data_IF_516585573665
#
_entry.id   IF_516585573665
#
_cell.length_a   1.000
_cell.length_b   1.000
_cell.length_c   1.000
_cell.angle_alpha   90.00
_cell.angle_beta   90.00
_cell.angle_gamma   90.00
#
_symmetry.space_group_name_H-M   'P 1'
#
loop_
_entity.id
_entity.type
_entity.pdbx_description
1 polymer ?
#
# COMPACT_ATOMS: atom_id res chain seq x y z
N UNK A 1 13.58 -17.92 -3.38
CA UNK A 1 13.37 -16.85 -3.05
C UNK A 1 11.80 -16.03 -3.20
N UNK A 2 11.37 -15.21 -1.56
CA UNK A 2 10.13 -14.56 -2.16
C UNK A 2 10.94 -13.41 -2.01
N UNK A 3 10.23 -12.45 -2.51
CA UNK A 3 11.09 -10.95 -2.35
C UNK A 3 9.25 -10.10 -2.38
N UNK A 4 9.71 -9.33 -1.49
CA UNK A 4 8.44 -7.87 -1.27
C UNK A 4 9.40 -6.91 -1.45
N UNK A 5 8.36 -5.69 -1.55
CA UNK A 5 9.14 -4.43 -1.40
C UNK A 5 8.44 -3.28 -1.40
N UNK A 6 8.78 -1.85 -1.00
CA UNK A 6 8.54 -0.80 -1.01
C UNK A 6 8.49 0.28 -2.70
N UNK A 7 7.78 0.42 -3.06
CA UNK A 7 7.80 1.34 -4.14
C UNK A 7 7.40 2.82 -3.68
N UNK A 8 8.17 4.02 -4.28
CA UNK A 8 8.17 5.14 -3.58
C UNK A 8 9.16 5.69 -4.79
N UNK A 9 9.05 7.44 -4.85
CA UNK A 9 9.83 7.95 -4.86
C UNK A 9 10.91 8.46 -4.35
N UNK A 10 11.17 8.76 -3.07
CA UNK A 10 12.38 8.64 -2.30
C UNK A 10 12.14 8.14 -1.15
N UNK A 11 12.72 6.66 -0.71
CA UNK A 11 12.63 5.67 0.59
C UNK A 11 13.78 5.78 1.68
N UNK A 12 14.57 6.90 0.92
CA UNK A 12 15.95 6.87 2.14
C UNK A 12 15.72 7.07 4.10
N UNK A 13 14.48 7.19 4.09
CA UNK A 13 13.76 7.49 5.63
C UNK A 13 13.22 6.17 5.65
N UNK A 14 12.70 4.95 4.82
CA UNK A 14 11.58 4.23 4.94
C UNK A 14 11.90 2.96 6.43
N UNK A 15 11.50 3.33 7.01
CA UNK A 15 11.45 1.60 8.05
C UNK A 15 10.83 0.82 7.27
N UNK A 16 10.05 0.58 6.78
CA UNK A 16 9.46 -0.78 6.09
C UNK A 16 10.39 -1.95 5.75
N UNK A 17 11.87 -1.42 5.33
CA UNK A 17 12.87 -2.47 5.14
C UNK A 17 13.51 -3.02 6.73
N UNK A 18 13.77 -2.73 7.08
CA UNK A 18 14.02 -2.89 8.64
C UNK A 18 13.16 -3.31 9.46
N UNK A 19 11.50 -2.79 9.75
CA UNK A 19 10.97 -3.46 10.35
C UNK A 19 10.17 -5.27 9.44
N UNK A 20 10.44 -5.16 8.19
CA UNK A 20 10.01 -6.26 7.50
C UNK A 20 11.72 -7.60 7.81
N UNK A 21 12.38 -6.86 7.57
CA UNK A 21 14.16 -8.05 7.70
C UNK A 21 14.10 -8.32 8.78
N UNK A 22 13.84 -7.64 10.20
CA UNK A 22 13.20 -8.26 11.70
C UNK A 22 11.99 -9.20 11.83
N UNK A 23 11.30 -8.60 11.07
CA UNK A 23 9.76 -9.49 11.19
C UNK A 23 10.31 -10.84 10.70
N UNK A 24 10.52 -11.12 9.49
CA UNK A 24 11.53 -12.22 8.84
C UNK A 24 11.78 -13.20 9.52
N UNK A 25 12.95 -12.61 10.08
CA UNK A 25 13.65 -13.40 10.96
C UNK A 25 13.35 -13.91 12.20
N UNK A 26 12.11 -13.16 13.08
CA UNK A 26 11.49 -13.34 13.78
C UNK A 26 10.54 -14.40 13.61
N UNK A 27 10.14 -14.64 12.36
CA UNK A 27 9.50 -15.47 12.30
C UNK A 27 9.81 -16.94 11.63
N UNK A 28 11.24 -16.81 11.48
CA UNK A 28 11.96 -17.85 11.23
C UNK A 28 11.91 -18.15 9.57
N UNK A 29 11.77 -17.02 9.35
CA UNK A 29 11.14 -16.98 6.91
C UNK A 29 12.62 -16.28 6.73
N UNK A 30 14.06 -17.58 6.11
CA UNK A 30 15.11 -17.19 6.00
C UNK A 30 14.60 -17.02 4.21
N UNK A 31 13.66 -18.01 4.08
CA UNK A 31 13.39 -17.45 2.21
C UNK A 31 12.33 -16.39 2.09
N UNK A 32 12.20 -15.18 2.72
CA UNK A 32 12.22 -14.17 2.54
C UNK A 32 12.92 -13.08 2.45
N UNK A 33 12.95 -12.02 1.91
CA UNK A 33 13.45 -10.50 1.46
C UNK A 33 12.60 -9.24 1.35
N UNK A 34 13.06 -8.29 1.67
CA UNK A 34 11.83 -6.82 1.78
C UNK A 34 13.47 -6.19 0.91
N UNK A 35 12.72 -5.02 0.03
CA UNK A 35 13.71 -4.24 -0.99
C UNK A 35 13.37 -3.28 -1.02
N UNK A 36 13.83 -2.20 -0.99
CA UNK A 36 13.12 -0.72 -1.35
C UNK A 36 13.37 -0.55 -2.79
N UNK A 37 12.61 0.40 -3.54
CA UNK A 37 12.39 -0.03 -5.02
C UNK A 37 12.21 1.87 -4.97
N UNK A 38 13.21 2.30 -5.64
CA UNK A 38 13.11 4.06 -6.04
C UNK A 38 12.46 4.19 -7.35
N UNK A 39 11.42 4.39 -7.45
CA UNK A 39 10.97 4.74 -9.27
C UNK A 39 11.02 6.29 -9.42
N UNK A 40 11.15 6.51 -10.06
CA UNK A 40 11.31 8.10 -10.73
C UNK A 40 9.92 8.41 -11.61
N UNK A 41 9.57 7.29 -11.90
CA UNK A 41 8.01 7.58 -12.87
C UNK A 41 7.05 5.96 -12.23
N UNK A 42 6.10 6.35 -12.18
CA UNK A 42 5.63 5.26 -11.97
C UNK A 42 5.13 3.90 -12.63
N UNK A 43 5.00 4.68 -14.40
CA UNK A 43 5.76 3.97 -15.48
C UNK A 43 6.76 3.01 -15.53
N UNK A 44 7.41 2.71 -14.26
CA UNK A 44 8.36 2.27 -14.23
C UNK A 44 7.97 0.67 -14.01
N UNK A 45 6.66 0.49 -13.31
CA UNK A 45 5.90 -0.24 -12.50
C UNK A 45 6.12 -1.79 -13.09
N UNK A 46 5.83 -1.84 -14.49
CA UNK A 46 5.26 -3.39 -14.97
C UNK A 46 6.56 -3.57 -15.41
N UNK A 47 8.09 -2.66 -15.69
CA UNK A 47 8.94 -3.23 -15.91
C UNK A 47 9.54 -3.87 -14.50
N UNK A 48 9.33 -2.92 -13.32
CA UNK A 48 10.07 -3.32 -12.23
C UNK A 48 9.28 -5.14 -12.10
N UNK A 49 8.35 -5.14 -12.24
CA UNK A 49 7.21 -6.44 -11.48
C UNK A 49 7.93 -7.35 -12.83
N UNK A 50 8.06 -7.22 -14.30
CA UNK A 50 8.34 -8.40 -14.89
C UNK A 50 10.29 -8.53 -15.13
N UNK A 51 10.69 -7.45 -14.47
CA UNK A 51 12.49 -8.19 -14.34
C UNK A 51 12.87 -8.45 -13.40
N UNK A 52 11.84 -9.09 -12.11
CA UNK A 52 11.92 -9.41 -11.21
C UNK A 52 10.75 -10.87 -10.61
N UNK A 53 11.09 -11.70 -11.09
CA UNK A 53 10.23 -13.23 -11.60
C UNK A 53 10.19 -13.62 -9.61
N UNK A 54 11.08 -13.34 -8.90
CA UNK A 54 10.29 -13.48 -7.39
C UNK A 54 9.57 -12.56 -6.34
N UNK A 55 9.32 -11.67 -7.09
CA UNK A 55 8.27 -10.50 -6.20
C UNK A 55 7.50 -10.72 -6.46
N UNK A 56 6.39 -11.29 -4.90
CA UNK A 56 5.39 -11.62 -5.16
C UNK A 56 4.26 -10.66 -3.89
N UNK A 57 4.90 -9.28 -3.96
CA UNK A 57 3.93 -8.12 -3.08
C UNK A 57 5.12 -7.26 -2.91
N UNK A 58 4.14 -5.92 -3.08
CA UNK A 58 4.86 -4.52 -2.78
C UNK A 58 3.86 -3.33 -1.98
N UNK A 59 4.58 -3.10 -1.24
CA UNK A 59 3.85 -1.60 -0.85
C UNK A 59 4.07 -0.53 -1.40
N UNK A 60 3.25 -0.02 -1.76
CA UNK A 60 3.06 1.95 -2.30
C UNK A 60 2.66 2.87 -1.15
N UNK A 61 4.19 3.34 -1.45
CA UNK A 61 4.06 5.08 -0.83
C UNK A 61 4.19 6.04 -1.91
N UNK A 62 4.41 7.15 -1.34
CA UNK A 62 4.00 8.56 -1.78
C UNK A 62 4.85 8.46 -2.94
N UNK A 63 4.69 9.18 -4.24
CA UNK A 63 3.24 9.67 -4.76
C UNK A 63 2.64 8.43 -5.49
N UNK A 64 2.67 7.61 -5.44
CA UNK A 64 2.39 6.50 -6.53
C UNK A 64 1.19 5.69 -5.67
N UNK A 65 0.29 5.86 -4.65
CA UNK A 65 -1.05 5.14 -4.37
C UNK A 65 -1.93 5.29 -5.25
N UNK A 66 -2.28 6.45 -6.16
CA UNK A 66 -2.97 6.53 -6.34
C UNK A 66 -2.73 6.58 -8.22
N UNK A 67 -1.84 6.77 -8.59
CA UNK A 67 -1.51 6.48 -9.72
C UNK A 67 -0.64 5.49 -10.36
N UNK A 68 -0.98 4.58 -9.24
CA UNK A 68 -0.52 2.98 -9.15
C UNK A 68 -1.63 2.43 -10.04
N UNK A 69 -3.01 2.45 -9.86
CA UNK A 69 -4.50 2.05 -10.07
C UNK A 69 -4.68 1.25 -11.60
N UNK A 70 -3.92 2.37 -12.23
CA UNK A 70 -4.33 2.27 -14.04
C UNK A 70 -3.25 1.20 -14.71
N UNK A 71 -2.36 0.95 -13.29
CA UNK A 71 -1.37 0.22 -14.38
C UNK A 71 -1.47 -1.59 -13.55
N UNK A 72 -2.55 -1.56 -12.50
CA UNK A 72 -3.25 -3.06 -12.14
C UNK A 72 -4.00 -4.08 -12.85
N UNK A 73 -4.08 -5.02 -13.13
CA UNK A 73 -4.83 -5.92 -13.84
C UNK A 73 -6.32 -5.51 -12.87
N UNK A 74 -6.09 -5.97 -11.62
CA UNK A 74 -7.10 -5.56 -10.59
C UNK A 74 -7.19 -5.16 -9.48
N UNK A 75 -8.36 -4.46 -8.80
CA UNK A 75 -8.22 -3.00 -7.39
C UNK A 75 -9.57 -4.04 -6.64
N UNK A 76 -9.34 -4.03 -5.50
CA UNK A 76 -9.93 -4.55 -4.90
C UNK A 76 -11.10 -3.36 -4.62
N UNK A 77 -11.94 -4.25 -4.31
CA UNK A 77 -13.36 -3.10 -4.00
C UNK A 77 -13.51 -2.16 -3.00
N UNK A 78 -12.96 -1.98 -1.98
CA UNK A 78 -12.70 -1.33 -0.94
C UNK A 78 -11.64 0.16 -1.84
N UNK A 79 -10.36 -0.64 -1.89
CA UNK A 79 -9.17 0.28 -2.49
C UNK A 79 -9.90 1.19 -3.37
N UNK A 80 -10.55 0.29 -4.44
CA UNK A 80 -11.06 1.11 -5.77
C UNK A 80 -12.31 2.36 -5.33
N UNK A 81 -12.89 2.09 -3.85
CA UNK A 81 -13.61 3.41 -3.64
C UNK A 81 -12.60 4.20 -2.63
N UNK A 82 -11.96 4.22 -2.22
CA UNK A 82 -10.88 4.99 -1.63
C UNK A 82 -10.22 5.85 -2.57
N UNK A 83 -10.18 4.97 -4.08
CA UNK A 83 -9.09 5.59 -4.71
C UNK A 83 -7.61 6.05 -4.71
N UNK A 84 -7.39 4.60 -3.88
CA UNK A 84 -5.86 4.80 -3.27
C UNK A 84 -5.40 3.37 -3.02
N UNK A 85 -4.58 2.72 -3.85
CA UNK A 85 -3.75 1.36 -3.42
C UNK A 85 -2.40 1.57 -2.65
N UNK A 86 -2.06 0.73 -1.51
CA UNK A 86 -1.13 1.06 -0.59
C UNK A 86 -0.07 -0.73 -0.58
N UNK A 87 -0.81 -1.58 -1.04
CA UNK A 87 -0.42 -3.03 -1.33
C UNK A 87 -1.02 -3.57 -2.76
N UNK A 88 0.06 -4.37 -2.93
CA UNK A 88 -0.10 -5.54 -4.14
C UNK A 88 0.47 -5.90 -3.73
N UNK A 89 -0.68 -7.54 -4.75
CA UNK A 89 -0.37 -8.94 -4.54
C UNK A 89 -0.05 -9.41 -5.98
N UNK A 90 1.32 -9.69 -6.10
CA UNK A 90 1.88 -10.18 -7.68
C UNK A 90 0.92 -12.30 -7.23
N UNK A 91 0.53 -12.08 -8.48
CA UNK A 91 0.39 -14.05 -8.45
C UNK A 91 1.00 -14.03 -9.82
N UNK A 92 1.91 -15.25 -10.00
CA UNK A 92 3.02 -15.92 -10.92
C UNK A 92 2.08 -17.03 -11.37
N UNK A 93 2.14 -16.90 -12.68
CA UNK A 93 2.16 -18.39 -13.40
C UNK A 93 2.83 -18.54 -14.90
N UNK A 94 3.96 -18.90 -14.42
CA UNK A 94 5.16 -19.31 -15.28
C UNK A 94 5.70 -17.62 -15.25
N UNK A 95 5.97 -17.45 -16.36
CA UNK A 95 6.54 -15.89 -16.31
C UNK A 95 5.48 -14.72 -16.71
N UNK A 96 4.21 -14.82 -17.12
CA UNK A 96 2.75 -14.10 -16.50
C UNK A 96 3.21 -13.28 -15.38
N UNK A 97 2.44 -12.35 -14.97
CA UNK A 97 2.26 -12.40 -13.46
C UNK A 97 0.74 -11.06 -13.80
N UNK A 98 0.02 -11.45 -12.71
CA UNK A 98 -1.26 -10.83 -12.24
C UNK A 98 -1.20 -10.37 -11.31
N UNK A 99 -1.78 -8.69 -11.36
CA UNK A 99 -1.07 -8.10 -10.08
C UNK A 99 -2.58 -7.37 -9.80
N UNK A 100 -3.02 -7.54 -8.19
CA UNK A 100 -4.39 -6.84 -7.50
C UNK A 100 -3.67 -6.05 -6.67
N UNK A 101 -4.53 -4.97 -6.86
CA UNK A 101 -3.75 -3.34 -5.49
C UNK A 101 -5.19 -3.95 -4.35
N UNK A 102 -4.71 -3.16 -3.19
CA UNK A 102 -5.63 -3.35 -2.33
C UNK A 102 -4.96 -1.92 -0.94
N UNK A 103 -6.12 -1.71 0.02
CA UNK A 103 -5.99 -0.85 0.59
C UNK A 103 -5.73 -0.79 2.21
N UNK A 104 -5.02 -1.34 2.61
CA UNK A 104 -4.23 -1.93 4.33
C UNK A 104 -4.84 -0.94 4.99
N UNK A 105 -4.68 0.86 4.37
CA UNK A 105 -4.34 1.81 5.27
C UNK A 105 -5.98 1.84 6.20
N UNK A 106 -6.72 1.38 5.44
CA UNK A 106 -8.36 2.17 5.81
C UNK A 106 -8.65 0.90 6.89
N UNK A 107 -8.48 -0.31 7.27
CA UNK A 107 -8.09 -1.23 7.81
C UNK A 107 -7.43 -1.17 8.87
N UNK A 108 -6.08 -0.71 8.68
CA UNK A 108 -5.36 -0.18 9.90
C UNK A 108 -5.64 1.33 10.43
N UNK A 109 -6.79 1.95 9.96
CA UNK A 109 -6.98 3.47 10.86
C UNK A 109 -8.28 2.79 11.33
N UNK A 110 -8.88 1.89 11.01
CA UNK A 110 -10.21 1.16 12.02
C UNK A 110 -9.54 0.75 13.26
N UNK A 111 -8.21 -0.11 13.09
CA UNK A 111 -8.39 -0.69 14.26
C UNK A 111 -7.53 0.25 15.28
N UNK A 112 -6.98 1.42 14.70
CA UNK A 112 -6.39 2.52 15.64
C UNK A 112 -7.21 3.38 16.09
N UNK A 113 -8.28 2.97 15.75
CA UNK A 113 -9.48 3.94 16.54
C UNK A 113 -10.40 3.16 17.36
N UNK A 114 -9.86 1.63 17.18
CA UNK A 114 -11.00 0.25 18.00
C UNK A 114 -10.59 0.64 20.07
N UNK A 115 -11.68 0.95 20.64
CA UNK A 115 -12.13 1.37 21.92
C UNK A 115 -12.00 2.73 22.17
N UNK A 116 -11.75 4.10 20.91
CA UNK A 116 -12.25 4.80 21.47
C UNK A 116 -13.15 5.41 20.63
N UNK A 117 -13.91 6.86 21.31
CA UNK A 117 -15.49 7.38 21.16
C UNK A 117 -14.46 7.75 19.46
N UNK A 118 -15.76 7.62 18.83
CA UNK A 118 -16.27 8.01 17.39
C UNK A 118 -16.22 9.77 17.85
N UNK A 119 -15.79 10.84 16.97
CA UNK A 119 -15.85 11.61 17.23
C UNK A 119 -17.04 12.36 16.00
N UNK A 120 -17.88 13.14 16.06
CA UNK A 120 -19.35 13.80 15.90
C UNK A 120 -18.58 14.49 13.89
N UNK A 121 -17.28 15.10 14.52
CA UNK A 121 -16.86 16.06 13.52
C UNK A 121 -15.33 15.59 13.44
N UNK A 122 -14.68 15.52 12.15
CA UNK A 122 -13.34 15.79 11.71
C UNK A 122 -12.64 16.30 11.16
N UNK A 123 -11.44 16.95 11.07
CA UNK A 123 -10.63 17.86 10.29
C UNK A 123 -9.63 16.60 9.67
N UNK A 124 -9.32 16.52 8.30
CA UNK A 124 -8.22 15.70 7.92
C UNK A 124 -7.36 16.48 6.89
N UNK A 125 -5.92 16.66 7.73
CA UNK A 125 -5.25 17.28 6.93
C UNK A 125 -4.09 17.01 5.72
N UNK A 126 -4.37 17.19 4.71
CA UNK A 126 -3.71 16.50 3.59
C UNK A 126 -4.84 16.15 2.22
N UNK A 127 -4.01 15.70 1.08
CA UNK A 127 -4.99 15.40 0.27
C UNK A 127 -4.61 13.75 -0.97
N UNK A 128 -3.47 13.71 0.00
CA UNK A 128 -2.79 12.21 -0.34
C UNK A 128 -3.72 10.72 -0.33
N UNK A 129 -3.33 9.40 -0.57
CA UNK A 129 -3.66 8.10 -0.76
C UNK A 129 -4.25 7.65 0.77
N UNK A 130 -3.17 8.56 1.95
CA UNK A 130 -3.57 8.35 3.08
C UNK A 130 -4.94 9.37 3.94
N UNK A 131 -5.04 10.28 4.04
CA UNK A 131 -6.20 11.10 3.81
C UNK A 131 -7.13 10.68 3.10
N UNK A 132 -7.37 9.92 1.94
CA UNK A 132 -8.47 9.24 0.94
C UNK A 132 -8.92 8.08 2.02
N UNK A 133 -8.07 7.25 2.67
CA UNK A 133 -8.11 5.94 3.35
C UNK A 133 -9.28 6.35 4.28
N UNK A 134 -8.62 7.49 5.44
CA UNK A 134 -9.37 8.34 6.50
C UNK A 134 -10.31 8.78 6.30
N UNK A 135 -10.65 9.44 5.40
CA UNK A 135 -11.77 9.86 4.85
C UNK A 135 -12.97 9.14 4.80
N UNK A 136 -12.15 7.89 3.99
CA UNK A 136 -13.31 7.05 3.87
C UNK A 136 -14.10 6.15 5.04
N UNK A 137 -13.00 5.98 5.98
CA UNK A 137 -13.35 5.19 6.87
C UNK A 137 -13.95 6.15 7.80
N UNK A 138 -14.16 7.87 8.11
CA UNK A 138 -14.52 8.20 8.57
C UNK A 138 -16.27 8.54 7.85
N UNK A 139 -16.37 8.81 6.69
CA UNK A 139 -17.59 8.39 6.02
C UNK A 139 -18.51 7.47 6.17
N UNK A 140 -18.09 6.33 6.87
CA UNK A 140 -18.02 4.58 6.84
C UNK A 140 -19.18 4.99 7.88
N UNK A 141 -18.60 5.58 9.31
CA UNK A 141 -18.82 6.38 10.17
C UNK A 141 -20.33 7.22 10.73
N UNK A 142 -20.36 7.99 9.50
CA UNK A 142 -21.01 9.18 9.30
C UNK A 142 -20.56 10.09 10.51
N UNK A 143 -19.07 10.40 10.27
CA UNK A 143 -18.56 11.53 10.52
C UNK A 143 -18.55 12.93 9.74
N UNK A 144 -18.99 13.83 10.55
CA UNK A 144 -18.99 15.02 9.41
C UNK A 144 -17.45 15.53 9.09
N UNK A 145 -16.88 15.47 7.81
CA UNK A 145 -15.56 15.32 7.63
C UNK A 145 -15.28 16.79 6.49
N UNK A 146 -14.12 17.43 7.00
CA UNK A 146 -13.51 18.41 6.42
C UNK A 146 -12.31 17.69 6.24
N UNK A 147 -12.06 18.21 4.61
CA UNK A 147 -10.48 17.88 4.01
C UNK A 147 -9.95 19.42 3.81
N UNK A 148 -8.61 19.40 4.44
CA UNK A 148 -7.92 20.75 4.01
C UNK A 148 -6.80 20.18 3.70
#
# INVERSE_FOLDING_TARGET
MRDYGLIGKRLGHSFSQQYFTQKFAAENRPDCRYSLYELSDISEFEELVRSHPDLLGLNITIPYKQTVIPLLDEVDVEAARVGAVNTVRIFRDGNAAHTVGFNTDVEGFRLSLAGHQVPTRALVLGTGGAAAAVMHVLRDWDVDCRLV
#
